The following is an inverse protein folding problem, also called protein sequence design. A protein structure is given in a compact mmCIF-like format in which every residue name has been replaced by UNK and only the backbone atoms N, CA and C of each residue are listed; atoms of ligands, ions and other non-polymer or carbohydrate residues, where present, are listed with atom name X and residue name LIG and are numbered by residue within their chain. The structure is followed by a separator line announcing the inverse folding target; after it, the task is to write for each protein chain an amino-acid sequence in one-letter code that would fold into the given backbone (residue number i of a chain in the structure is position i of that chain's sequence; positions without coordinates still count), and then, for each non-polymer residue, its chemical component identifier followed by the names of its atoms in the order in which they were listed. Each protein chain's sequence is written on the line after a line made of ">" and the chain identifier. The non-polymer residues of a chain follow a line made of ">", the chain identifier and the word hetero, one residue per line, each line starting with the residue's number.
data_IF_411981290148
#
_entry.id   IF_411981290148
#
_cell.length_a   1.000
_cell.length_b   1.000
_cell.length_c   1.000
_cell.angle_alpha   90.00
_cell.angle_beta   90.00
_cell.angle_gamma   90.00
#
_symmetry.space_group_name_H-M   'P 1'
#
loop_
_entity.id
_entity.type
_entity.pdbx_description
1 polymer ?
#
# COMPACT_ATOMS: atom_id res chain seq x y z
N UNK A 1 19.96 -23.05 44.98
CA UNK A 1 19.21 -22.37 44.30
C UNK A 1 19.89 -22.14 43.05
N UNK A 2 19.21 -22.44 42.03
CA UNK A 2 19.69 -22.10 40.66
C UNK A 2 18.39 -22.83 39.38
N UNK A 3 17.28 -22.86 39.46
CA UNK A 3 16.38 -23.16 38.92
C UNK A 3 15.13 -21.81 38.83
N UNK A 4 15.59 -20.24 38.36
CA UNK A 4 14.73 -19.63 38.12
C UNK A 4 15.16 -18.43 36.72
N UNK A 5 16.93 -18.72 36.70
CA UNK A 5 17.27 -17.64 35.35
C UNK A 5 16.45 -18.71 33.88
N UNK A 6 16.54 -19.77 33.60
CA UNK A 6 15.98 -20.31 32.58
C UNK A 6 14.90 -20.34 31.95
N UNK A 7 13.95 -19.73 32.84
CA UNK A 7 12.29 -19.77 32.43
C UNK A 7 12.16 -18.31 31.93
N UNK A 8 12.56 -17.04 32.48
CA UNK A 8 12.68 -15.76 32.17
C UNK A 8 13.48 -16.02 30.43
N UNK A 9 14.68 -16.46 30.25
CA UNK A 9 14.66 -16.16 29.24
C UNK A 9 14.11 -17.13 27.63
N UNK A 10 13.24 -18.34 28.21
CA UNK A 10 12.30 -18.39 26.88
C UNK A 10 11.53 -17.99 26.69
N UNK A 11 10.58 -17.11 27.83
CA UNK A 11 8.99 -16.75 27.76
C UNK A 11 9.84 -14.86 26.90
N UNK A 12 10.80 -14.29 27.21
CA UNK A 12 11.15 -13.51 26.40
C UNK A 12 11.49 -13.94 24.48
N UNK A 13 12.30 -14.99 24.66
CA UNK A 13 12.22 -15.37 23.21
C UNK A 13 10.69 -15.78 22.87
N UNK A 14 10.08 -16.87 22.91
CA UNK A 14 8.87 -16.59 23.07
C UNK A 14 8.05 -15.30 22.41
N UNK A 15 7.92 -14.39 23.50
CA UNK A 15 7.37 -13.13 23.43
C UNK A 15 8.34 -12.34 22.14
N UNK A 16 9.35 -12.39 21.72
CA UNK A 16 10.35 -12.51 20.72
C UNK A 16 9.73 -12.86 19.05
N UNK A 17 9.51 -14.17 19.68
CA UNK A 17 8.93 -14.67 18.09
C UNK A 17 7.71 -14.02 17.84
N UNK A 18 6.85 -13.98 19.00
CA UNK A 18 5.32 -13.29 19.07
C UNK A 18 5.27 -12.49 18.05
N UNK A 19 6.44 -11.36 18.24
CA UNK A 19 6.36 -9.91 17.78
C UNK A 19 6.82 -10.25 16.79
N UNK A 20 7.95 -10.83 16.40
CA UNK A 20 8.50 -10.67 14.79
C UNK A 20 7.23 -11.46 14.10
N UNK A 21 6.14 -13.00 14.73
CA UNK A 21 5.28 -12.82 14.00
C UNK A 21 4.66 -11.98 13.63
N UNK A 22 3.82 -11.42 14.31
CA UNK A 22 2.49 -10.18 14.57
C UNK A 22 3.15 -9.29 13.17
N UNK A 23 4.44 -8.97 13.06
CA UNK A 23 5.10 -7.61 12.66
C UNK A 23 5.03 -8.43 10.99
N UNK A 24 5.38 -9.72 10.45
CA UNK A 24 5.45 -10.05 9.11
C UNK A 24 3.78 -10.50 8.87
N UNK A 25 3.15 -10.74 9.42
CA UNK A 25 1.33 -10.96 9.23
C UNK A 25 1.02 -9.84 8.94
N UNK A 26 1.37 -8.70 9.71
CA UNK A 26 0.45 -7.36 9.82
C UNK A 26 0.04 -6.89 8.34
N UNK A 27 1.41 -6.85 7.35
CA UNK A 27 1.25 -6.28 6.04
C UNK A 27 0.44 -7.00 5.28
N UNK A 28 -0.14 -8.27 5.40
CA UNK A 28 -0.92 -8.77 4.17
C UNK A 28 -1.96 -8.44 3.94
N UNK A 29 -2.97 -7.73 5.07
CA UNK A 29 -4.04 -7.47 5.50
C UNK A 29 -4.72 -6.53 4.99
N UNK A 30 -3.60 -5.61 5.06
CA UNK A 30 -3.77 -4.23 4.43
C UNK A 30 -4.07 -4.00 2.85
N UNK A 31 -3.02 -4.43 2.32
CA UNK A 31 -3.09 -4.72 0.54
C UNK A 31 -4.30 -5.30 0.33
N UNK A 32 -4.90 -6.32 0.92
CA UNK A 32 -6.32 -6.95 0.89
C UNK A 32 -7.32 -6.04 0.66
N UNK A 33 -7.49 -5.65 1.50
CA UNK A 33 -8.42 -3.92 1.80
C UNK A 33 -8.21 -3.45 0.52
N UNK A 34 -7.57 -2.78 -0.07
CA UNK A 34 -7.03 -1.72 -1.35
C UNK A 34 -7.40 -2.79 -1.90
N UNK A 35 -7.29 -4.02 -2.68
CA UNK A 35 -7.44 -4.55 -3.44
C UNK A 35 -8.75 -5.04 -4.13
N UNK A 36 -9.46 -4.70 -2.62
CA UNK A 36 -11.36 -4.98 -2.40
C UNK A 36 -12.00 -3.85 -2.61
N UNK A 37 -11.54 -2.39 -3.60
CA UNK A 37 -11.98 -1.31 -3.19
C UNK A 37 -11.91 -1.42 -4.90
N UNK A 38 -13.55 -1.23 -5.36
CA UNK A 38 -13.82 -0.91 -6.59
C UNK A 38 -13.86 0.65 -7.32
N UNK A 39 -13.16 0.58 -8.40
CA UNK A 39 -13.18 2.24 -8.44
C UNK A 39 -14.49 2.60 -9.13
N UNK A 40 -15.19 3.65 -8.30
CA UNK A 40 -16.28 4.29 -9.05
C UNK A 40 -16.64 5.36 -10.02
N UNK A 41 -17.51 5.32 -11.32
CA UNK A 41 -17.34 6.23 -12.18
C UNK A 41 -17.30 8.15 -11.34
N UNK A 42 -18.09 8.32 -10.82
CA UNK A 42 -18.03 9.80 -10.13
C UNK A 42 -17.04 9.84 -9.80
N UNK A 43 -15.87 8.95 -9.00
CA UNK A 43 -14.36 9.39 -8.61
C UNK A 43 -13.45 9.67 -9.53
N UNK A 44 -13.63 8.54 -10.94
CA UNK A 44 -12.78 8.51 -11.62
C UNK A 44 -13.09 9.81 -12.96
N UNK A 45 -14.47 10.33 -12.98
CA UNK A 45 -14.71 11.64 -13.57
C UNK A 45 -13.90 12.65 -13.29
N UNK A 46 -13.36 12.77 -11.84
CA UNK A 46 -12.95 13.92 -11.04
C UNK A 46 -11.45 13.74 -11.20
N UNK A 47 -10.79 12.63 -11.90
CA UNK A 47 -9.69 11.95 -11.88
C UNK A 47 -8.90 11.42 -10.41
N UNK A 48 -9.68 10.79 -9.77
CA UNK A 48 -9.29 10.54 -8.08
C UNK A 48 -9.15 9.05 -8.35
N UNK A 49 -9.19 8.37 -7.33
CA UNK A 49 -9.40 6.72 -6.75
C UNK A 49 -10.16 6.74 -5.84
N UNK A 50 -11.18 5.33 -5.85
CA UNK A 50 -11.75 5.16 -4.35
C UNK A 50 -10.78 4.71 -3.88
N UNK A 51 -10.43 5.05 -2.52
CA UNK A 51 -9.54 4.31 -1.37
C UNK A 51 -10.00 4.42 -0.01
N UNK A 52 -9.66 3.92 1.20
CA UNK A 52 -9.49 4.33 2.48
C UNK A 52 -8.88 5.74 2.72
N UNK A 53 -10.08 6.28 3.57
CA UNK A 53 -9.65 7.76 3.63
C UNK A 53 -8.87 8.25 4.33
N UNK A 54 -8.74 7.13 5.30
CA UNK A 54 -7.19 7.82 6.37
C UNK A 54 -6.09 7.60 5.17
N UNK A 55 -5.90 6.81 3.96
CA UNK A 55 -4.31 6.46 3.55
C UNK A 55 -4.37 7.52 2.40
N UNK A 56 -5.34 8.28 2.02
CA UNK A 56 -5.26 9.24 1.49
C UNK A 56 -4.40 10.67 2.06
N UNK A 57 -3.04 11.28 0.99
CA UNK A 57 -2.54 11.86 1.35
C UNK A 57 -2.93 13.26 1.93
N UNK A 58 -2.45 14.59 2.84
CA UNK A 58 -3.07 15.25 3.40
C UNK A 58 -3.34 16.52 2.39
N UNK A 59 -4.81 16.83 2.37
CA UNK A 59 -5.36 18.26 1.15
C UNK A 59 -5.40 17.29 -0.20
N UNK A 60 -5.65 15.66 -0.62
CA UNK A 60 -5.55 15.33 -1.53
C UNK A 60 -7.40 14.43 -1.53
N UNK A 61 -7.70 14.28 -0.31
CA UNK A 61 -9.11 14.18 0.07
C UNK A 61 -10.08 15.05 -1.13
N UNK A 62 -11.17 14.16 -1.96
CA UNK A 62 -11.71 15.14 -3.02
C UNK A 62 -12.73 16.32 -1.93
N UNK A 63 -12.77 17.45 -2.45
CA UNK A 63 -13.55 18.44 -1.62
C UNK A 63 -15.36 18.08 -1.81
N UNK A 64 -15.37 17.37 -2.55
CA UNK A 64 -16.92 16.81 -2.73
C UNK A 64 -17.00 15.06 -2.25
N UNK A 65 -17.91 15.19 -0.81
CA UNK A 65 -17.64 13.93 -0.10
C UNK A 65 -18.55 12.95 -1.19
N UNK A 66 -17.94 11.75 -0.95
CA UNK A 66 -19.47 10.39 -1.52
C UNK A 66 -19.46 9.99 -2.90
N UNK A 67 -18.03 10.48 -3.19
CA UNK A 67 -18.00 10.03 -5.22
C UNK A 67 -17.76 8.59 -4.89
N UNK A 68 -17.28 7.96 -3.89
CA UNK A 68 -17.36 6.45 -3.80
C UNK A 68 -18.58 6.03 -3.28
N UNK A 69 -20.02 5.99 -3.61
CA UNK A 69 -21.18 6.10 -2.66
C UNK A 69 -21.37 4.61 -2.58
N UNK A 70 -21.09 3.55 -3.31
CA UNK A 70 -21.42 1.92 -2.71
C UNK A 70 -20.27 1.72 -1.53
N UNK A 71 -19.13 2.02 -1.21
CA UNK A 71 -18.31 2.12 -0.35
C UNK A 71 -17.69 2.80 0.62
N UNK A 72 -18.67 3.95 0.89
CA UNK A 72 -18.53 4.42 1.71
C UNK A 72 -18.68 4.48 3.11
N UNK A 73 -19.83 3.72 3.54
CA UNK A 73 -19.43 2.44 4.56
C UNK A 73 -18.57 1.72 5.45
N UNK A 74 -18.03 1.88 4.06
CA UNK A 74 -16.36 0.95 4.88
C UNK A 74 -15.60 2.03 5.01
N UNK A 75 -15.33 3.56 4.93
CA UNK A 75 -14.84 4.37 5.06
C UNK A 75 -13.74 4.82 3.80
N UNK A 76 -13.93 4.25 2.69
CA UNK A 76 -13.64 4.78 1.16
C UNK A 76 -14.64 6.01 1.02
N UNK A 77 -13.44 6.76 0.10
CA UNK A 77 -13.48 7.72 -0.62
C UNK A 77 -12.97 8.35 -1.37
N UNK A 78 -12.90 9.07 -2.33
CA UNK A 78 -12.50 9.34 -3.13
C UNK A 78 -11.16 10.05 -3.29
N UNK A 79 -9.88 10.06 -3.26
CA UNK A 79 -8.83 10.69 -3.52
C UNK A 79 -8.14 11.10 -4.85
N UNK A 80 -7.52 12.36 -4.58
CA UNK A 80 -6.91 12.92 -5.64
C UNK A 80 -5.67 12.42 -5.78
N UNK A 81 -5.28 11.31 -6.75
CA UNK A 81 -3.54 10.45 -6.21
C UNK A 81 -4.15 9.21 -5.80
N UNK A 82 -3.01 8.72 -6.20
CA UNK A 82 -2.94 7.20 -5.06
C UNK A 82 -2.56 7.48 -4.05
N UNK A 83 -3.24 6.38 -3.16
CA UNK A 83 -3.07 6.39 -1.78
C UNK A 83 -1.24 6.12 -1.19
N UNK A 84 -1.05 6.53 -0.35
CA UNK A 84 0.25 6.90 0.30
C UNK A 84 0.79 5.05 0.42
N UNK A 85 -0.10 4.20 1.03
CA UNK A 85 0.15 2.81 1.18
C UNK A 85 0.54 2.04 -0.25
N UNK A 86 -0.17 2.56 -1.65
CA UNK A 86 -0.47 1.89 -2.65
C UNK A 86 1.59 2.05 -2.62
N UNK A 87 2.11 0.89 -3.17
CA UNK A 87 3.63 0.85 -3.50
C UNK A 87 3.55 -0.28 -4.61
N UNK A 88 2.69 -0.56 -5.36
CA UNK A 88 2.43 -1.40 -6.34
C UNK A 88 2.91 -0.36 -7.69
N UNK A 89 3.64 -0.99 -8.63
CA UNK A 89 4.24 -0.19 -9.34
C UNK A 89 2.81 -0.16 -10.64
N UNK A 90 2.19 -1.41 -10.99
CA UNK A 90 0.87 -1.62 -11.76
C UNK A 90 -0.03 -0.80 -11.27
N UNK A 91 -0.35 -0.77 -10.19
CA UNK A 91 -1.56 0.26 -9.71
C UNK A 91 -1.06 1.44 -9.54
N UNK A 92 0.14 2.07 -10.03
CA UNK A 92 0.76 3.19 -10.04
C UNK A 92 0.66 3.77 -11.83
N UNK A 93 0.36 2.77 -12.41
CA UNK A 93 -0.09 2.70 -14.04
C UNK A 93 1.81 2.33 -14.91
N UNK A 94 2.15 2.18 -13.73
CA UNK A 94 3.69 1.55 -14.15
C UNK A 94 4.05 0.53 -15.14
N UNK A 95 4.80 0.08 -15.89
CA UNK A 95 5.56 -0.89 -15.86
C UNK A 95 7.19 -1.54 -15.11
N UNK A 96 7.39 -2.81 -14.88
CA UNK A 96 8.34 -3.34 -14.00
C UNK A 96 9.15 -3.77 -15.37
N UNK A 97 10.10 -2.48 -15.25
CA UNK A 97 11.28 -3.06 -16.45
C UNK A 97 12.47 -3.27 -16.20
N UNK A 98 13.56 -3.90 -16.88
CA UNK A 98 14.80 -4.42 -16.65
C UNK A 98 15.70 -3.21 -15.90
N UNK A 99 17.17 -2.96 -15.24
CA UNK A 99 17.34 -1.91 -14.90
C UNK A 99 18.34 -1.38 -16.13
N UNK A 100 18.45 -1.86 -17.14
CA UNK A 100 19.39 -1.53 -18.47
C UNK A 100 18.34 -0.76 -19.54
N UNK A 101 17.13 -0.85 -19.37
CA UNK A 101 15.92 -0.71 -20.18
C UNK A 101 15.96 0.78 -20.13
N UNK A 102 15.74 2.11 -20.43
CA UNK A 102 15.61 3.18 -20.64
C UNK A 102 14.36 3.49 -19.78
N UNK A 103 14.34 3.99 -19.10
CA UNK A 103 13.06 4.98 -17.97
C UNK A 103 13.76 6.28 -17.65
N UNK A 104 12.87 7.13 -18.23
CA UNK A 104 13.20 8.57 -17.67
C UNK A 104 13.39 8.89 -16.30
N UNK A 105 14.63 9.26 -15.35
CA UNK A 105 15.07 9.43 -13.97
C UNK A 105 13.68 10.07 -13.32
N UNK A 106 12.94 10.94 -13.96
CA UNK A 106 11.38 11.21 -13.23
C UNK A 106 10.27 10.72 -13.38
N UNK A 107 10.37 9.50 -14.11
CA UNK A 107 9.29 8.38 -13.90
C UNK A 107 9.49 7.69 -13.55
N UNK A 108 10.62 7.08 -12.89
CA UNK A 108 11.11 6.12 -11.98
C UNK A 108 10.42 6.14 -10.42
N UNK A 109 10.00 5.23 -10.36
CA UNK A 109 9.29 4.82 -8.96
C UNK A 109 9.69 3.82 -8.40
N UNK A 110 11.07 4.33 -6.98
CA UNK A 110 11.57 3.75 -5.98
C UNK A 110 10.75 2.83 -5.22
N UNK A 111 9.73 3.01 -5.08
CA UNK A 111 8.67 2.91 -3.72
C UNK A 111 8.52 1.31 -4.31
N UNK A 112 8.56 0.94 -5.58
CA UNK A 112 7.74 -0.26 -5.94
C UNK A 112 7.63 -1.70 -5.30
N UNK A 113 7.13 -2.32 -4.60
CA UNK A 113 7.34 -3.29 -4.07
C UNK A 113 6.74 -4.88 -5.13
N UNK A 114 5.97 -5.03 -6.45
CA UNK A 114 5.68 -5.73 -7.30
C UNK A 114 6.37 -5.91 -8.08
N UNK A 115 8.06 -4.85 -8.34
CA UNK A 115 8.77 -5.69 -9.11
C UNK A 115 10.15 -6.52 -8.46
N UNK A 116 9.94 -7.62 -8.89
CA UNK A 116 10.75 -8.93 -8.53
C UNK A 116 12.11 -8.65 -9.66
N UNK A 117 13.25 -9.65 -9.36
CA UNK A 117 14.08 -9.58 -10.02
C UNK A 117 15.25 -8.47 -9.98
N UNK A 118 15.33 -7.47 -9.45
CA UNK A 118 15.94 -6.09 -9.67
C UNK A 118 15.15 -4.95 -10.41
N UNK A 119 13.92 -5.41 -10.71
CA UNK A 119 13.40 -4.23 -12.19
C UNK A 119 13.14 -3.38 -10.97
N UNK A 120 13.08 -2.40 -11.72
CA UNK A 120 12.45 -0.98 -12.02
C UNK A 120 11.36 -0.57 -12.06
N UNK A 121 10.31 -0.11 -11.22
CA UNK A 121 8.78 0.53 -11.85
C UNK A 121 9.53 1.62 -12.45
N UNK A 122 8.74 2.06 -14.33
CA UNK A 122 8.56 2.90 -14.69
C UNK A 122 7.53 3.43 -15.09
N UNK A 123 7.20 4.70 -14.86
CA UNK A 123 5.55 5.29 -14.95
C UNK A 123 5.27 5.59 -16.08
N UNK A 124 4.12 5.01 -16.46
CA UNK A 124 3.75 5.17 -18.06
C UNK A 124 3.29 6.48 -17.97
N UNK A 125 3.59 7.32 -18.80
CA UNK A 125 2.94 8.84 -19.49
C UNK A 125 2.56 8.53 -20.81
N UNK A 126 1.44 9.17 -21.59
CA UNK A 126 1.11 8.77 -22.48
C UNK A 126 1.63 10.61 -22.91
#
# INVERSE_FOLDING_TARGET
>A
MRRRLTVVDNMKYFMLVFVVFGVVCGNEEDFKIIDAIEQEKPCAEMGGICTVAADCPKGHLAEKQGLCPNQRKQGIDCCHGLSMKETRCLKHGGVCMKPEVYCNPSLIFDEATDCVDNKKCCLMVL
#
